data_IF_882081856160
#
_entry.id   IF_882081856160
#
_cell.length_a   1.000
_cell.length_b   1.000
_cell.length_c   1.000
_cell.angle_alpha   90.00
_cell.angle_beta   90.00
_cell.angle_gamma   90.00
#
_symmetry.space_group_name_H-M   'P 1'
#
loop_
_entity.id
_entity.type
_entity.pdbx_description
1 polymer ?
#
# COMPACT_ATOMS: atom_id res chain seq x y z
N UNK A 1 -3.32 -20.88 -4.61
CA UNK A 1 -2.69 -20.09 -5.54
C UNK A 1 -2.51 -18.75 -5.07
N UNK A 2 -0.95 -17.65 -5.16
CA UNK A 2 -1.12 -16.91 -4.51
C UNK A 2 -1.81 -15.71 -4.36
N UNK A 3 -2.33 -14.76 -3.61
CA UNK A 3 -2.93 -13.61 -4.00
C UNK A 3 -2.54 -12.09 -3.61
N UNK A 4 -3.03 -11.58 -4.35
CA UNK A 4 -1.96 -9.83 -4.18
C UNK A 4 -2.98 -9.19 -3.52
N UNK A 5 -2.96 -8.39 -2.33
CA UNK A 5 -3.21 -6.99 -2.30
C UNK A 5 -2.63 -5.67 -3.00
N UNK A 6 -2.91 -4.98 -3.70
CA UNK A 6 -2.24 -3.99 -4.34
C UNK A 6 -3.15 -2.58 -4.09
N UNK A 7 -2.21 -1.27 -3.65
CA UNK A 7 -2.43 0.10 -3.17
C UNK A 7 -1.75 1.00 -4.14
N UNK A 8 -2.92 2.20 -4.04
CA UNK A 8 -2.29 3.18 -4.92
C UNK A 8 -2.53 4.66 -3.95
N UNK A 9 -1.45 5.45 -3.25
CA UNK A 9 -1.88 6.44 -2.80
C UNK A 9 -0.93 7.71 -2.95
N UNK A 10 -1.25 8.66 -2.94
CA UNK A 10 -0.63 10.10 -2.88
C UNK A 10 -0.06 10.48 -1.71
N UNK A 11 1.43 10.75 -1.57
CA UNK A 11 2.03 11.10 -0.68
C UNK A 11 2.82 12.53 -0.31
N UNK A 12 2.28 13.29 0.16
CA UNK A 12 3.23 14.48 0.19
C UNK A 12 4.64 14.33 -0.20
N UNK A 13 5.47 15.15 -0.81
CA UNK A 13 7.05 14.86 -1.25
C UNK A 13 7.88 14.72 0.16
N UNK A 14 7.35 16.01 1.08
CA UNK A 14 8.32 16.47 2.50
C UNK A 14 8.13 15.37 3.60
N UNK A 15 7.24 14.34 2.92
CA UNK A 15 7.02 13.24 3.70
C UNK A 15 7.08 12.01 3.64
N UNK A 16 8.22 11.80 2.47
CA UNK A 16 8.65 10.64 1.92
C UNK A 16 9.41 9.62 3.06
N UNK A 17 10.19 10.17 4.17
CA UNK A 17 11.09 9.45 5.42
C UNK A 17 10.15 8.90 6.16
N UNK A 18 8.40 9.95 6.79
CA UNK A 18 7.81 9.04 7.41
C UNK A 18 7.10 8.28 6.72
N UNK A 19 6.92 7.84 5.36
CA UNK A 19 5.90 7.12 4.61
C UNK A 19 7.34 5.68 5.00
N UNK A 20 8.20 5.86 4.55
CA UNK A 20 9.49 4.48 4.76
C UNK A 20 9.35 4.01 6.17
N UNK A 21 9.23 4.81 7.38
CA UNK A 21 8.55 4.47 8.77
C UNK A 21 7.41 3.88 9.10
N UNK A 22 6.16 4.42 8.34
CA UNK A 22 5.09 3.75 8.99
C UNK A 22 4.85 2.59 7.83
N UNK A 23 5.70 2.63 6.47
CA UNK A 23 5.35 1.18 5.77
C UNK A 23 6.56 0.21 6.36
N UNK A 24 7.76 0.61 7.40
CA UNK A 24 8.44 -0.68 7.65
C UNK A 24 8.01 -1.03 8.79
N UNK A 25 7.02 -0.46 9.59
CA UNK A 25 5.97 -0.86 11.01
C UNK A 25 5.11 -2.00 9.92
N UNK A 26 4.36 -1.27 9.47
CA UNK A 26 2.93 -1.96 8.65
C UNK A 26 3.62 -3.19 8.22
N UNK A 27 4.76 -3.49 7.00
CA UNK A 27 5.61 -4.75 6.34
C UNK A 27 5.80 -5.87 7.57
N UNK A 28 6.35 -5.22 8.48
CA UNK A 28 6.59 -6.25 9.82
C UNK A 28 5.41 -6.59 10.62
N UNK A 29 4.40 -6.42 10.74
CA UNK A 29 2.91 -6.84 11.05
C UNK A 29 2.28 -7.62 10.07
N UNK A 30 2.39 -7.15 8.68
CA UNK A 30 1.67 -7.74 7.30
C UNK A 30 2.62 -9.54 7.50
N UNK A 31 3.52 -9.16 7.65
CA UNK A 31 4.52 -10.40 7.74
C UNK A 31 4.28 -11.42 8.44
N UNK A 32 4.36 -11.31 9.92
CA UNK A 32 3.50 -11.82 11.07
C UNK A 32 2.76 -12.49 11.23
N UNK A 33 1.63 -11.97 10.08
CA UNK A 33 0.28 -12.18 9.65
C UNK A 33 0.42 -13.17 8.14
N UNK A 34 1.25 -13.45 7.68
CA UNK A 34 1.29 -14.87 7.01
C UNK A 34 1.05 -14.08 5.51
N UNK A 35 1.98 -12.89 5.16
CA UNK A 35 2.11 -12.27 4.13
C UNK A 35 3.63 -12.90 3.64
N UNK A 36 3.84 -13.48 2.21
CA UNK A 36 5.01 -13.49 1.91
C UNK A 36 6.36 -13.02 1.21
N UNK A 37 5.34 -11.53 0.88
CA UNK A 37 6.29 -10.23 0.30
C UNK A 37 5.01 -9.21 0.44
N UNK A 38 5.96 -7.72 0.82
CA UNK A 38 5.53 -6.41 0.76
C UNK A 38 6.37 -5.89 0.45
N UNK A 39 6.11 -4.66 -1.01
CA UNK A 39 6.77 -4.02 -1.53
C UNK A 39 6.33 -2.46 -1.59
N UNK A 40 6.94 -1.76 -1.42
CA UNK A 40 6.81 -0.06 -1.46
C UNK A 40 7.25 0.65 -2.61
N UNK A 41 6.98 1.07 -3.61
CA UNK A 41 7.30 1.99 -4.88
C UNK A 41 7.33 3.28 -4.61
N UNK A 42 8.05 4.08 -4.27
CA UNK A 42 8.26 5.43 -4.75
C UNK A 42 8.55 6.34 -6.40
N UNK A 43 7.08 6.83 -6.70
CA UNK A 43 6.93 7.36 -7.81
C UNK A 43 8.22 7.95 -8.64
N UNK A 44 9.23 7.59 -9.49
CA UNK A 44 10.17 8.31 -10.04
C UNK A 44 9.65 8.67 -11.81
N UNK A 45 9.40 8.14 -12.50
CA UNK A 45 9.29 8.15 -13.95
C UNK A 45 7.36 7.79 -14.31
N UNK A 46 6.86 8.96 -13.17
CA UNK A 46 5.25 8.67 -13.81
C UNK A 46 4.18 9.99 -14.34
N UNK A 47 3.93 9.20 -15.62
CA UNK A 47 3.73 10.26 -16.48
C UNK A 47 1.66 10.87 -16.30
N UNK A 48 1.58 12.06 -16.68
CA UNK A 48 0.74 12.70 -16.16
C UNK A 48 0.02 12.13 -17.60
N UNK A 49 -1.51 11.90 -17.53
CA UNK A 49 -2.50 11.58 -18.44
C UNK A 49 -3.68 12.75 -18.44
N UNK A 50 -4.23 12.53 -19.74
CA UNK A 50 -5.53 13.50 -20.19
C UNK A 50 -6.75 12.78 -19.61
N UNK A 51 -7.07 11.76 -20.16
CA UNK A 51 -7.99 10.80 -19.43
C UNK A 51 -8.52 9.97 -18.12
N UNK A 52 -6.61 9.12 -17.64
CA UNK A 52 -6.69 8.16 -16.81
C UNK A 52 -4.93 8.36 -16.95
N UNK A 53 -4.76 8.65 -15.41
CA UNK A 53 -3.20 8.57 -15.46
C UNK A 53 -3.31 7.92 -13.49
N UNK A 54 -1.85 7.24 -13.04
CA UNK A 54 -1.59 7.28 -11.91
C UNK A 54 -1.95 8.09 -11.08
N UNK A 55 -1.50 9.54 -11.12
CA UNK A 55 -1.92 10.59 -10.53
C UNK A 55 -3.54 10.99 -10.33
N UNK A 56 -3.61 11.08 -11.35
CA UNK A 56 -5.32 10.94 -11.59
C UNK A 56 -6.16 10.24 -10.95
N UNK A 57 -5.89 9.06 -10.52
CA UNK A 57 -6.37 7.90 -10.12
C UNK A 57 -6.75 8.33 -8.64
N UNK A 58 -5.69 8.60 -8.21
CA UNK A 58 -5.52 8.61 -6.29
C UNK A 58 -6.09 10.44 -6.11
N UNK A 59 -6.37 11.34 -7.41
CA UNK A 59 -6.38 12.55 -7.14
C UNK A 59 -5.11 13.65 -6.30
N UNK A 60 -3.88 13.02 -6.95
CA UNK A 60 -2.35 13.92 -6.75
C UNK A 60 -2.54 15.09 -6.58
N UNK A 61 -2.37 15.83 -5.73
CA UNK A 61 -1.86 17.43 -5.37
C UNK A 61 -0.31 17.93 -6.09
N UNK A 62 -0.18 18.56 -6.82
CA UNK A 62 0.88 19.10 -6.96
C UNK A 62 2.12 18.64 -6.11
N UNK A 63 2.45 18.55 -4.89
CA UNK A 63 3.36 18.25 -3.95
C UNK A 63 3.38 16.52 -3.46
N UNK A 64 2.02 16.10 -4.58
CA UNK A 64 2.48 14.36 -3.69
C UNK A 64 3.04 13.89 -5.05
N UNK A 65 3.56 12.74 -4.34
CA UNK A 65 4.79 11.31 -5.14
C UNK A 65 3.35 10.46 -5.34
N UNK A 66 3.42 10.00 -6.50
CA UNK A 66 2.57 8.88 -6.87
C UNK A 66 2.95 7.41 -5.83
N UNK A 67 2.71 6.96 -4.68
CA UNK A 67 3.35 5.45 -4.03
C UNK A 67 2.72 4.38 -4.92
N UNK A 68 2.84 3.19 -5.36
CA UNK A 68 2.47 1.80 -5.98
C UNK A 68 3.21 1.24 -5.21
N UNK A 69 2.29 0.10 -4.06
CA UNK A 69 2.54 -0.91 -3.78
C UNK A 69 1.54 -2.43 -3.67
N UNK A 70 2.22 -3.52 -3.08
CA UNK A 70 1.67 -4.65 -3.10
C UNK A 70 2.24 -5.10 -2.34
N UNK A 71 1.23 -5.88 -1.62
CA UNK A 71 1.24 -7.17 -0.85
C UNK A 71 0.82 -8.76 -1.17
N UNK A 72 1.92 -9.73 -1.32
CA UNK A 72 1.32 -11.23 -1.71
C UNK A 72 1.16 -12.03 -0.57
N UNK A 73 0.10 -12.57 -0.69
CA UNK A 73 -0.19 -13.69 0.06
C UNK A 73 -0.10 -14.96 -0.27
N UNK A 74 0.15 -16.11 0.34
CA UNK A 74 -0.15 -17.55 0.10
C UNK A 74 -1.78 -17.96 -0.74
N UNK A 75 -2.75 -17.38 -0.21
CA UNK A 75 -3.88 -16.90 -0.38
C UNK A 75 -4.55 -16.67 -0.44
N UNK A 76 -6.25 -16.38 -0.46
CA UNK A 76 -7.08 -15.78 0.11
C UNK A 76 -7.46 -15.17 1.53
N UNK A 77 -7.70 -17.22 1.87
CA UNK A 77 -7.99 -17.00 2.70
C UNK A 77 -6.91 -16.82 4.09
N UNK A 78 -5.84 -17.29 4.07
CA UNK A 78 -4.44 -16.40 4.53
C UNK A 78 -4.73 -14.65 4.81
N UNK A 79 -4.85 -14.14 3.11
CA UNK A 79 -4.93 -12.79 3.45
C UNK A 79 -6.17 -12.28 4.23
N UNK A 80 -7.35 -12.80 3.77
CA UNK A 80 -8.47 -12.00 4.81
C UNK A 80 -8.57 -12.47 6.41
N UNK A 81 -7.66 -13.91 6.94
CA UNK A 81 -7.21 -14.19 8.62
C UNK A 81 -6.58 -12.47 8.41
N UNK A 82 -5.37 -12.55 8.04
CA UNK A 82 -4.29 -11.56 8.21
C UNK A 82 -4.87 -10.00 8.11
N UNK A 83 -5.64 -9.43 7.29
CA UNK A 83 -6.57 -8.54 7.27
C UNK A 83 -6.64 -8.13 8.57
N UNK A 84 -7.90 -9.31 9.47
CA UNK A 84 -8.48 -8.63 10.39
C UNK A 84 -7.57 -8.88 11.51
N UNK A 85 -6.59 -9.26 11.35
CA UNK A 85 -5.66 -9.67 12.63
C UNK A 85 -4.66 -7.96 12.43
N UNK A 86 -4.55 -7.86 11.43
CA UNK A 86 -3.35 -6.34 11.15
C UNK A 86 -4.16 -5.30 11.41
N UNK A 87 -5.45 -5.25 11.30
CA UNK A 87 -6.43 -4.22 11.90
C UNK A 87 -6.88 -4.05 13.12
N UNK A 88 -7.19 -5.13 13.83
CA UNK A 88 -6.94 -5.17 15.30
C UNK A 88 -5.53 -4.86 16.42
N UNK A 89 -3.98 -4.72 15.45
CA UNK A 89 -2.82 -4.68 15.52
C UNK A 89 -2.42 -3.15 15.93
N UNK A 90 -2.50 -3.24 17.69
CA UNK A 90 -2.33 -1.95 17.60
C UNK A 90 -1.31 -0.87 17.34
N UNK A 91 0.10 -2.09 16.87
CA UNK A 91 0.92 -1.08 16.07
C UNK A 91 0.48 -0.11 14.88
N UNK A 92 -0.86 -0.61 14.01
CA UNK A 92 -1.69 0.05 12.92
C UNK A 92 -2.39 0.94 13.54
N UNK A 93 -2.48 1.41 14.42
CA UNK A 93 -3.63 2.78 14.90
C UNK A 93 -2.85 3.53 14.46
N UNK A 94 -3.53 4.53 14.71
CA UNK A 94 -2.98 6.13 14.17
C UNK A 94 -2.86 6.35 14.83
N UNK A 95 -2.63 6.46 16.42
CA UNK A 95 -1.44 6.89 17.54
C UNK A 95 -0.11 6.44 17.28
N UNK A 96 -0.03 5.03 16.34
CA UNK A 96 1.10 4.23 16.72
C UNK A 96 2.03 4.27 15.72
N UNK A 97 1.24 4.53 13.97
CA UNK A 97 1.97 4.09 13.09
C UNK A 97 0.53 5.58 11.96
N UNK A 98 0.49 6.64 12.03
CA UNK A 98 -0.29 7.50 11.53
C UNK A 98 0.01 7.47 10.26
N UNK A 99 -0.77 7.29 9.37
CA UNK A 99 -0.66 7.69 7.54
C UNK A 99 -0.07 8.57 7.99
N UNK A 100 1.33 9.18 6.75
CA UNK A 100 1.68 10.19 5.95
C UNK A 100 1.06 11.13 5.34
N UNK A 101 -0.48 10.42 4.31
CA UNK A 101 -0.76 10.81 3.14
C UNK A 101 -2.72 10.71 3.75
N UNK A 102 -3.23 11.53 2.81
CA UNK A 102 -4.37 11.17 2.95
C UNK A 102 -5.50 10.07 2.65
N UNK A 103 -5.68 8.97 3.72
CA UNK A 103 -5.97 7.71 3.65
C UNK A 103 -7.39 7.34 2.33
N UNK A 104 -8.24 8.54 2.53
CA UNK A 104 -9.79 8.73 1.72
C UNK A 104 -9.29 9.08 0.07
N UNK A 105 -8.53 8.89 -0.26
CA UNK A 105 -7.59 9.30 -1.26
C UNK A 105 -6.93 7.27 -1.73
N UNK A 106 -6.80 6.77 -1.22
CA UNK A 106 -5.75 5.48 -1.43
C UNK A 106 -6.88 4.45 -1.71
N UNK A 107 -6.10 3.97 -3.25
CA UNK A 107 -6.28 2.94 -3.54
C UNK A 107 -6.33 1.69 -3.30
N UNK A 108 -7.19 0.88 -3.11
CA UNK A 108 -6.67 -0.70 -2.71
C UNK A 108 -7.70 -1.84 -3.15
N UNK A 109 -6.87 -2.81 -3.66
CA UNK A 109 -7.93 -3.78 -3.95
C UNK A 109 -7.40 -5.29 -4.31
N UNK A 110 -7.70 -6.41 -4.27
CA UNK A 110 -7.04 -7.90 -4.05
C UNK A 110 -7.47 -8.59 -4.79
N UNK A 111 -6.83 -9.39 -5.65
CA UNK A 111 -6.49 -10.21 -7.07
C UNK A 111 -5.67 -11.39 -7.05
N UNK A 112 -6.52 -12.41 -7.59
CA UNK A 112 -5.94 -13.46 -7.91
C UNK A 112 -4.76 -13.54 -8.89
N UNK A 113 -3.51 -14.28 -8.44
CA UNK A 113 -2.73 -13.93 -9.92
C UNK A 113 -2.70 -15.37 -10.70
N UNK A 114 -2.91 -14.59 -11.64
CA UNK A 114 -2.94 -15.31 -12.75
C UNK A 114 -1.79 -15.91 -13.51
N UNK A 115 -0.16 -15.17 -13.64
CA UNK A 115 0.87 -15.38 -14.00
C UNK A 115 1.58 -15.32 -13.70
N UNK A 116 2.61 -16.00 -13.62
CA UNK A 116 3.87 -15.56 -12.79
C UNK A 116 4.87 -16.23 -13.29
N UNK A 117 6.56 -15.65 -14.20
CA UNK A 117 7.11 -16.00 -14.89
C UNK A 117 8.22 -16.55 -14.09
#
# INVERSE_FOLDING_TARGET
MSYVDCFVAAVPNDNREKYIEHATVSAVVFKEHGALEVVENWGDDVPQGEVTSLPLAVKAQDNEVVVFSWVVWPSKEVRDSGWNAIMEDPRMSEENNPMPFDGKRLIYGGFNTILTA
#
